data_IF_439194110487
#
_entry.id   IF_439194110487
#
_cell.length_a   1.000
_cell.length_b   1.000
_cell.length_c   1.000
_cell.angle_alpha   90.00
_cell.angle_beta   90.00
_cell.angle_gamma   90.00
#
_symmetry.space_group_name_H-M   'P 1'
#
loop_
_entity.id
_entity.type
_entity.pdbx_description
1 polymer ?
#
# COMPACT_ATOMS: atom_id res chain seq x y z
N UNK A 1 -52.66 0.84 -11.79
CA UNK A 1 -51.36 1.66 -11.93
C UNK A 1 -50.36 0.76 -11.39
N UNK A 2 -50.02 0.20 -12.34
CA UNK A 2 -48.22 -0.22 -12.00
C UNK A 2 -46.83 0.59 -12.56
N UNK A 3 -46.09 1.12 -11.56
CA UNK A 3 -45.41 2.20 -11.71
C UNK A 3 -44.00 1.39 -11.71
N UNK A 4 -43.69 0.80 -13.08
CA UNK A 4 -41.81 0.15 -13.69
C UNK A 4 -41.22 0.90 -12.72
N UNK A 5 -39.99 0.33 -11.54
CA UNK A 5 -39.23 0.73 -11.16
C UNK A 5 -38.17 0.60 -12.21
N UNK A 6 -37.48 1.48 -12.71
CA UNK A 6 -36.36 1.99 -12.99
C UNK A 6 -35.38 1.38 -12.60
N UNK A 7 -34.55 0.01 -13.42
CA UNK A 7 -33.20 -0.23 -12.79
C UNK A 7 -32.34 0.58 -13.45
N UNK A 8 -31.74 1.31 -12.56
CA UNK A 8 -30.54 2.03 -12.93
C UNK A 8 -29.41 1.61 -12.58
N UNK A 9 -29.10 1.85 -14.39
CA UNK A 9 -28.25 1.12 -15.17
C UNK A 9 -26.53 1.76 -14.46
N UNK A 10 -25.67 1.22 -13.56
CA UNK A 10 -24.49 1.99 -13.55
C UNK A 10 -23.69 1.74 -15.09
N UNK A 11 -23.77 2.69 -15.80
CA UNK A 11 -22.39 3.06 -16.48
C UNK A 11 -21.19 2.90 -16.24
N UNK A 12 -20.42 1.60 -16.34
CA UNK A 12 -19.04 1.22 -15.33
C UNK A 12 -18.44 1.95 -17.14
N UNK A 13 -17.44 2.74 -16.96
CA UNK A 13 -16.31 2.74 -17.97
C UNK A 13 -15.79 1.50 -18.54
N UNK A 14 -15.70 1.00 -19.53
CA UNK A 14 -14.73 0.26 -20.25
C UNK A 14 -13.30 0.92 -20.44
N UNK A 15 -12.29 0.21 -19.94
CA UNK A 15 -10.75 0.64 -19.91
C UNK A 15 -10.68 -1.03 -20.53
N UNK A 16 -9.56 -0.28 -21.84
CA UNK A 16 -9.10 -1.54 -22.56
C UNK A 16 -8.00 -2.18 -21.69
N UNK A 17 -7.58 -3.09 -21.75
CA UNK A 17 -6.72 -3.93 -21.20
C UNK A 17 -5.03 -3.82 -21.10
N UNK A 18 -4.91 -3.45 -22.69
CA UNK A 18 -3.46 -3.03 -22.60
C UNK A 18 -3.29 -1.90 -22.81
N UNK A 19 -4.20 -0.68 -22.45
CA UNK A 19 -4.15 0.29 -21.61
C UNK A 19 -3.95 0.43 -20.16
N UNK A 20 -4.17 -0.51 -19.42
CA UNK A 20 -3.70 -0.38 -17.78
C UNK A 20 -2.64 -0.94 -17.80
N UNK A 21 -1.67 -2.20 -18.37
CA UNK A 21 -0.74 -2.77 -18.28
C UNK A 21 0.18 -1.48 -17.41
N UNK A 22 0.61 -1.07 -18.68
CA UNK A 22 2.07 0.18 -18.18
C UNK A 22 1.51 1.33 -16.56
N UNK A 23 -0.09 1.49 -16.97
CA UNK A 23 -0.52 2.24 -16.03
C UNK A 23 -0.52 1.49 -14.71
N UNK A 24 -0.65 0.51 -14.50
CA UNK A 24 -0.54 -0.79 -13.65
C UNK A 24 0.88 -0.42 -13.04
N UNK A 25 1.98 -1.24 -13.79
CA UNK A 25 3.08 -0.72 -13.99
C UNK A 25 3.83 0.49 -12.76
N UNK A 26 3.40 1.46 -13.47
CA UNK A 26 3.85 2.76 -12.84
C UNK A 26 3.17 3.48 -11.50
N UNK A 27 1.80 2.70 -11.19
CA UNK A 27 0.98 2.89 -9.82
C UNK A 27 2.37 2.31 -8.93
N UNK A 28 2.83 1.30 -8.89
CA UNK A 28 3.82 0.62 -7.80
C UNK A 28 5.05 1.10 -7.51
N UNK A 29 5.29 2.41 -8.77
CA UNK A 29 6.55 2.85 -8.48
C UNK A 29 6.97 4.41 -8.39
N UNK A 30 7.63 5.07 -7.81
CA UNK A 30 7.77 6.29 -7.39
C UNK A 30 7.94 7.23 -9.10
N UNK A 31 6.92 8.32 -9.68
CA UNK A 31 6.69 8.55 -10.74
C UNK A 31 6.88 10.12 -10.68
N UNK A 32 7.70 10.87 -9.20
CA UNK A 32 7.69 11.78 -9.26
C UNK A 32 8.47 12.10 -8.76
N UNK A 33 9.73 13.10 -9.03
CA UNK A 33 10.72 13.30 -8.34
C UNK A 33 11.18 14.96 -8.45
N UNK A 34 11.78 15.61 -7.61
CA UNK A 34 12.13 16.80 -7.52
C UNK A 34 13.55 16.96 -7.47
N UNK A 35 13.70 17.94 -8.29
CA UNK A 35 15.02 18.75 -8.69
C UNK A 35 15.52 19.78 -8.00
N UNK A 36 16.40 20.26 -8.48
CA UNK A 36 17.07 21.60 -7.71
C UNK A 36 15.99 22.45 -8.12
N UNK A 37 16.30 23.97 -7.52
CA UNK A 37 15.64 25.44 -8.10
C UNK A 37 14.42 25.19 -8.64
N UNK A 38 13.43 24.45 -7.45
CA UNK A 38 11.77 23.95 -8.03
C UNK A 38 11.81 23.32 -9.27
N UNK A 39 12.94 22.63 -9.94
CA UNK A 39 12.99 21.94 -11.03
C UNK A 39 12.20 20.30 -10.48
N UNK A 40 11.53 19.66 -11.65
CA UNK A 40 10.63 18.82 -11.24
C UNK A 40 10.65 17.50 -12.34
N UNK A 41 10.35 16.57 -12.42
CA UNK A 41 10.55 15.26 -13.26
C UNK A 41 9.06 14.40 -12.84
N UNK A 42 8.01 14.60 -13.65
CA UNK A 42 7.00 13.45 -13.16
C UNK A 42 6.97 12.82 -14.94
N UNK A 43 6.59 11.09 -14.28
CA UNK A 43 6.65 10.49 -15.15
C UNK A 43 4.97 9.64 -15.24
N UNK A 44 4.46 9.54 -16.83
CA UNK A 44 2.65 9.22 -16.80
C UNK A 44 2.76 8.26 -17.90
N UNK A 45 1.77 7.15 -18.02
CA UNK A 45 1.36 6.72 -19.00
C UNK A 45 0.64 7.61 -19.67
N UNK A 46 0.42 7.92 -21.06
CA UNK A 46 -0.27 8.69 -21.80
C UNK A 46 -0.57 8.48 -23.57
N UNK A 47 -1.51 9.30 -24.13
CA UNK A 47 -1.39 8.44 -25.81
C UNK A 47 -0.54 9.92 -26.17
N UNK A 48 0.81 9.30 -26.80
CA UNK A 48 1.47 10.14 -27.63
C UNK A 48 0.92 11.21 -28.83
N UNK A 49 0.94 12.63 -28.59
CA UNK A 49 0.26 13.45 -29.67
C UNK A 49 0.80 13.64 -31.08
N UNK A 50 0.42 13.53 -32.22
CA UNK A 50 0.69 13.82 -33.58
C UNK A 50 1.66 15.20 -33.54
N UNK A 51 3.11 15.41 -33.54
CA UNK A 51 3.83 16.49 -33.78
C UNK A 51 4.96 16.59 -34.26
N UNK A 52 5.50 18.14 -34.94
CA UNK A 52 6.65 17.65 -35.60
C UNK A 52 7.75 18.27 -34.25
N UNK A 53 8.93 17.33 -34.42
CA UNK A 53 10.09 17.51 -33.44
C UNK A 53 10.97 17.11 -33.75
N UNK A 54 11.60 16.38 -32.78
CA UNK A 54 13.41 16.05 -32.70
C UNK A 54 12.79 14.90 -31.90
N UNK A 55 13.43 13.38 -32.45
CA UNK A 55 14.20 11.86 -31.68
C UNK A 55 15.78 12.33 -31.64
N UNK A 56 15.61 11.94 -30.30
CA UNK A 56 16.97 12.11 -29.53
C UNK A 56 17.30 10.75 -29.09
N UNK A 57 18.32 9.68 -29.48
CA UNK A 57 18.88 8.87 -28.82
C UNK A 57 19.97 9.25 -27.72
N UNK A 58 19.24 8.09 -26.69
CA UNK A 58 20.02 8.67 -25.51
C UNK A 58 20.36 7.08 -25.00
N UNK A 59 21.96 7.25 -24.32
CA UNK A 59 22.42 5.72 -23.50
C UNK A 59 21.98 5.84 -22.30
N UNK A 60 21.59 4.60 -21.67
CA UNK A 60 21.08 4.61 -19.98
C UNK A 60 21.81 3.41 -19.62
N UNK A 61 22.82 3.14 -18.74
CA UNK A 61 23.07 2.22 -18.12
C UNK A 61 23.45 0.67 -19.44
N UNK A 62 23.93 1.55 -20.36
CA UNK A 62 24.48 0.63 -21.50
C UNK A 62 23.15 0.49 -22.54
N UNK A 63 21.74 0.79 -22.40
CA UNK A 63 20.65 0.68 -23.07
C UNK A 63 20.30 1.92 -23.61
N UNK A 64 19.88 1.62 -24.64
CA UNK A 64 19.12 2.72 -25.68
C UNK A 64 17.83 2.74 -25.47
N UNK A 65 17.78 4.23 -25.69
CA UNK A 65 16.44 4.42 -25.24
C UNK A 65 16.25 5.66 -26.27
N UNK A 66 14.90 5.65 -27.44
CA UNK A 66 14.43 6.95 -27.87
C UNK A 66 13.26 7.66 -27.63
N UNK A 67 13.93 8.79 -27.36
CA UNK A 67 13.36 10.24 -27.19
C UNK A 67 12.72 11.28 -27.74
N UNK A 68 11.18 11.00 -28.21
CA UNK A 68 10.66 12.02 -29.22
C UNK A 68 10.08 13.20 -28.54
N UNK A 69 10.19 14.29 -28.51
CA UNK A 69 9.64 15.83 -28.30
C UNK A 69 9.72 16.46 -29.16
N UNK A 70 8.63 17.63 -28.98
CA UNK A 70 8.00 18.39 -30.01
C UNK A 70 8.59 19.78 -30.16
N UNK A 71 8.92 20.40 -31.62
CA UNK A 71 9.95 21.18 -31.40
C UNK A 71 9.31 22.58 -31.24
N UNK A 72 7.90 23.46 -31.23
CA UNK A 72 7.63 24.56 -30.48
C UNK A 72 7.69 24.39 -28.73
N UNK A 73 7.31 22.84 -28.26
CA UNK A 73 7.36 22.95 -26.67
C UNK A 73 9.50 22.90 -26.27
N UNK A 74 9.76 22.42 -27.25
CA UNK A 74 11.41 22.33 -27.28
C UNK A 74 12.01 24.24 -26.74
N UNK A 75 11.42 25.03 -29.02
CA UNK A 75 11.58 26.11 -28.60
C UNK A 75 11.36 27.23 -27.27
N UNK A 76 9.89 26.82 -26.84
CA UNK A 76 9.21 27.53 -25.69
C UNK A 76 10.51 27.27 -24.06
N UNK A 77 10.98 26.27 -24.08
CA UNK A 77 12.20 25.29 -22.67
C UNK A 77 13.14 26.51 -23.35
N UNK A 78 13.56 26.57 -24.20
CA UNK A 78 14.91 27.20 -24.45
C UNK A 78 14.93 28.90 -25.05
N UNK A 79 13.55 29.25 -24.88
CA UNK A 79 13.60 30.70 -24.95
C UNK A 79 14.22 31.54 -24.32
N UNK A 80 14.65 30.97 -22.89
CA UNK A 80 15.78 31.89 -21.99
C UNK A 80 17.06 32.07 -22.17
N UNK A 81 17.47 30.61 -22.73
CA UNK A 81 18.94 30.75 -23.51
C UNK A 81 19.20 30.90 -25.29
N UNK A 82 18.48 30.74 -25.50
CA UNK A 82 18.42 30.78 -27.08
C UNK A 82 17.95 32.41 -28.01
N UNK A 83 16.43 33.23 -26.87
CA UNK A 83 15.69 34.06 -27.04
C UNK A 83 14.92 34.23 -28.12
N UNK A 84 15.31 35.04 -29.66
CA UNK A 84 14.64 34.39 -30.64
C UNK A 84 15.27 33.41 -31.96
N UNK A 85 16.84 32.90 -31.40
CA UNK A 85 17.51 32.22 -32.48
C UNK A 85 16.56 30.78 -32.29
N UNK A 86 16.55 30.46 -33.55
CA UNK A 86 15.77 28.99 -33.67
C UNK A 86 16.76 28.23 -33.52
N UNK A 87 15.80 27.12 -32.74
CA UNK A 87 16.91 25.86 -31.90
C UNK A 87 17.86 25.28 -33.57
N UNK A 88 16.63 24.55 -34.58
CA UNK A 88 17.29 24.38 -35.58
C UNK A 88 18.36 24.84 -36.36
N UNK A 89 18.60 26.45 -35.83
CA UNK A 89 19.48 26.76 -36.62
C UNK A 89 21.08 26.85 -36.29
N UNK A 90 21.03 26.11 -34.97
CA UNK A 90 22.26 25.50 -34.84
C UNK A 90 22.83 24.55 -35.23
N UNK A 91 24.04 24.08 -35.27
CA UNK A 91 25.15 22.84 -35.54
C UNK A 91 24.31 22.08 -34.42
N UNK A 92 24.37 20.54 -35.03
CA UNK A 92 23.87 19.36 -34.30
C UNK A 92 24.93 19.56 -33.30
N UNK A 93 25.94 19.40 -33.12
CA UNK A 93 26.92 19.13 -32.10
C UNK A 93 26.82 19.96 -30.76
N UNK A 94 26.41 21.56 -31.25
CA UNK A 94 25.45 22.61 -30.00
C UNK A 94 24.58 22.17 -29.98
N UNK A 95 23.36 21.69 -30.52
CA UNK A 95 22.20 21.21 -30.21
C UNK A 95 22.31 19.95 -29.07
N UNK A 96 23.31 19.37 -29.30
CA UNK A 96 23.32 18.16 -28.39
C UNK A 96 23.74 18.64 -27.25
N UNK A 97 24.96 19.41 -27.28
CA UNK A 97 25.56 20.51 -25.65
C UNK A 97 24.07 21.11 -25.24
N UNK A 98 22.94 21.98 -25.93
CA UNK A 98 22.64 22.43 -25.39
C UNK A 98 21.56 21.86 -24.48
N UNK A 99 20.92 20.59 -25.28
CA UNK A 99 20.19 19.55 -24.52
C UNK A 99 21.20 19.03 -23.29
N UNK A 100 21.94 19.09 -23.46
CA UNK A 100 22.74 17.74 -22.11
C UNK A 100 22.98 18.95 -20.66
N UNK A 101 22.67 20.16 -21.30
CA UNK A 101 23.17 21.42 -19.99
C UNK A 101 21.39 21.40 -19.53
N UNK A 102 20.50 20.85 -20.25
CA UNK A 102 19.15 21.04 -19.59
C UNK A 102 18.86 20.16 -18.90
N UNK A 103 19.45 19.08 -18.29
CA UNK A 103 19.27 17.61 -17.78
C UNK A 103 20.52 18.04 -16.85
N UNK A 104 21.04 18.83 -16.66
CA UNK A 104 21.61 19.29 -15.06
C UNK A 104 20.89 19.37 -13.85
N UNK A 105 20.33 20.41 -14.07
CA UNK A 105 18.91 20.22 -13.09
C UNK A 105 18.64 19.48 -12.60
N UNK A 106 18.20 18.23 -13.57
CA UNK A 106 17.76 17.18 -13.25
C UNK A 106 18.66 16.18 -12.59
N UNK A 107 20.07 16.47 -12.73
CA UNK A 107 21.23 15.17 -12.83
C UNK A 107 20.77 14.09 -11.17
N UNK A 108 20.11 15.18 -9.98
CA UNK A 108 20.24 14.35 -8.76
C UNK A 108 19.11 12.73 -8.80
N UNK A 109 18.09 13.17 -9.77
CA UNK A 109 16.83 12.36 -9.79
C UNK A 109 17.80 11.27 -11.34
N UNK A 110 18.28 11.49 -12.30
CA UNK A 110 18.87 10.97 -12.78
C UNK A 110 19.34 9.73 -12.22
N UNK A 111 20.57 10.62 -11.69
CA UNK A 111 21.54 9.34 -10.98
C UNK A 111 20.94 8.50 -9.64
N UNK A 112 19.66 9.14 -9.23
CA UNK A 112 18.99 8.28 -8.18
C UNK A 112 18.33 6.94 -9.07
N UNK A 113 17.72 6.96 -10.24
CA UNK A 113 17.07 6.23 -10.77
C UNK A 113 17.86 5.57 -11.52
N UNK A 114 19.07 5.92 -12.25
CA UNK A 114 19.80 4.99 -13.50
C UNK A 114 21.46 4.81 -13.21
N UNK A 115 21.82 5.79 -11.47
CA UNK A 115 23.08 5.59 -11.41
C UNK A 115 23.97 6.63 -12.37
N UNK A 116 23.45 7.34 -13.33
CA UNK A 116 24.09 7.88 -13.95
C UNK A 116 23.42 8.87 -14.96
N UNK A 117 24.18 10.29 -15.29
CA UNK A 117 23.33 11.06 -16.09
C UNK A 117 23.06 10.06 -17.97
N UNK A 118 22.07 10.44 -18.60
CA UNK A 118 21.50 9.88 -19.82
C UNK A 118 23.12 10.24 -20.73
N UNK A 119 23.58 9.59 -21.41
CA UNK A 119 24.16 10.02 -22.86
C UNK A 119 23.73 10.57 -24.21
N UNK A 120 23.48 11.74 -24.36
CA UNK A 120 22.72 12.39 -25.64
C UNK A 120 23.77 11.94 -26.77
N UNK A 121 23.14 10.85 -27.60
CA UNK A 121 24.23 10.25 -28.94
C UNK A 121 23.57 10.76 -29.77
N UNK A 122 22.52 11.21 -30.51
CA UNK A 122 22.34 11.39 -31.79
C UNK A 122 20.54 12.28 -32.05
N UNK A 123 20.84 13.32 -32.27
CA UNK A 123 19.47 13.80 -32.77
C UNK A 123 19.00 13.96 -33.88
N UNK A 124 18.01 13.67 -34.26
CA UNK A 124 17.13 13.55 -36.24
C UNK A 124 15.71 14.65 -35.69
N UNK A 125 15.64 15.34 -36.91
CA UNK A 125 14.33 15.72 -37.07
C UNK A 125 13.42 14.70 -37.37
N UNK A 126 12.16 14.65 -36.68
CA UNK A 126 10.88 14.40 -36.71
C UNK A 126 9.55 15.30 -37.66
N UNK A 127 9.33 14.76 -38.61
CA UNK A 127 8.77 15.65 -39.76
C UNK A 127 7.27 15.74 -38.89
N UNK A 128 6.83 14.11 -38.63
CA UNK A 128 5.61 13.90 -38.53
C UNK A 128 5.83 12.83 -37.32
N UNK A 129 5.26 12.69 -36.12
CA UNK A 129 5.09 11.25 -35.36
C UNK A 129 3.78 10.61 -35.53
N UNK A 130 3.93 9.12 -35.61
CA UNK A 130 2.72 8.49 -35.23
C UNK A 130 1.76 8.24 -33.74
N UNK A 131 0.70 8.70 -33.82
CA UNK A 131 0.00 8.53 -32.74
C UNK A 131 -0.04 7.17 -31.95
N UNK A 132 0.79 6.92 -30.99
CA UNK A 132 1.00 5.81 -30.37
C UNK A 132 0.16 5.92 -28.80
N UNK A 133 -0.57 5.17 -28.43
CA UNK A 133 -1.18 4.82 -27.37
C UNK A 133 -0.27 4.51 -26.26
N UNK A 134 -0.56 4.25 -24.97
CA UNK A 134 0.32 3.73 -23.56
C UNK A 134 1.67 3.96 -23.79
N UNK A 135 1.99 5.32 -24.32
CA UNK A 135 3.38 5.30 -24.29
C UNK A 135 3.80 6.32 -23.13
N UNK A 136 5.08 6.02 -22.50
CA UNK A 136 5.69 6.73 -21.20
C UNK A 136 6.28 8.05 -21.96
N UNK A 137 5.59 9.04 -20.63
CA UNK A 137 5.73 10.42 -20.84
C UNK A 137 6.71 10.65 -19.81
N UNK A 138 7.69 11.06 -20.34
CA UNK A 138 8.57 12.36 -18.64
C UNK A 138 8.28 13.79 -19.20
N UNK A 139 7.75 14.28 -18.41
CA UNK A 139 7.28 15.66 -17.98
C UNK A 139 8.60 16.60 -17.29
N UNK A 140 9.83 17.00 -18.03
CA UNK A 140 10.27 18.08 -17.29
C UNK A 140 10.05 19.18 -16.88
N UNK A 141 9.69 19.90 -15.60
CA UNK A 141 9.11 21.11 -15.21
C UNK A 141 10.43 21.95 -14.48
N UNK A 142 10.41 23.10 -14.75
CA UNK A 142 11.08 24.66 -14.39
C UNK A 142 9.91 25.48 -14.04
N UNK A 143 10.52 26.49 -13.32
CA UNK A 143 9.42 27.73 -12.98
C UNK A 143 8.64 28.00 -13.75
N UNK A 144 9.41 28.36 -14.87
CA UNK A 144 8.97 28.91 -16.24
C UNK A 144 8.23 28.33 -17.68
N UNK A 145 8.66 27.15 -17.01
CA UNK A 145 7.55 25.48 -18.74
C UNK A 145 7.82 24.42 -18.40
N UNK A 146 7.36 23.92 -19.09
CA UNK A 146 7.31 22.33 -18.94
C UNK A 146 7.65 21.62 -20.18
N UNK A 147 8.42 20.77 -20.35
CA UNK A 147 8.89 20.10 -21.79
C UNK A 147 8.23 18.53 -21.73
N UNK A 148 7.72 18.16 -22.15
CA UNK A 148 6.97 16.71 -23.03
C UNK A 148 8.09 15.96 -23.24
N UNK A 149 8.50 14.73 -23.23
CA UNK A 149 9.16 13.79 -23.77
C UNK A 149 8.70 12.60 -24.02
N UNK A 150 8.41 11.83 -24.95
CA UNK A 150 7.62 10.80 -25.49
C UNK A 150 8.62 9.17 -25.82
N UNK A 151 8.78 8.44 -25.10
CA UNK A 151 9.40 7.31 -24.81
C UNK A 151 9.41 6.57 -26.21
N UNK A 152 9.86 6.56 -27.01
CA UNK A 152 9.49 5.76 -28.10
C UNK A 152 9.69 4.29 -28.68
N UNK A 153 10.98 4.70 -28.21
CA UNK A 153 11.72 3.26 -27.91
C UNK A 153 12.59 2.51 -26.38
N UNK A 154 12.38 1.55 -25.61
CA UNK A 154 13.06 1.18 -24.33
C UNK A 154 12.72 1.65 -23.17
N UNK A 155 10.87 1.97 -23.23
CA UNK A 155 10.19 2.36 -21.95
C UNK A 155 10.30 1.22 -20.99
N UNK A 156 10.78 -0.11 -20.93
CA UNK A 156 10.72 -1.17 -20.21
C UNK A 156 12.00 -0.51 -19.15
N UNK A 157 13.48 -0.41 -20.01
CA UNK A 157 14.35 0.64 -19.13
C UNK A 157 13.83 1.23 -17.72
N UNK A 158 13.34 2.14 -18.52
CA UNK A 158 12.62 3.26 -17.70
C UNK A 158 11.75 2.95 -16.57
N UNK A 159 10.90 2.24 -16.65
CA UNK A 159 9.81 1.69 -15.65
C UNK A 159 10.87 0.83 -14.96
N UNK A 160 11.02 -0.04 -14.90
CA UNK A 160 11.89 -1.38 -14.42
C UNK A 160 13.09 -0.17 -13.28
N UNK A 161 13.90 0.64 -13.61
CA UNK A 161 14.86 1.90 -13.42
C UNK A 161 13.60 2.34 -12.55
N UNK A 162 12.41 2.61 -12.13
CA UNK A 162 11.97 3.63 -10.84
C UNK A 162 11.82 2.75 -9.61
N UNK A 163 12.24 3.33 -8.67
CA UNK A 163 12.20 2.79 -7.24
C UNK A 163 10.65 2.07 -7.17
N UNK A 164 10.33 1.64 -5.71
CA UNK A 164 9.12 1.39 -5.99
C UNK A 164 8.72 2.35 -4.94
N UNK A 165 7.15 2.77 -4.74
CA UNK A 165 6.47 3.80 -4.22
C UNK A 165 6.74 3.59 -2.77
N UNK A 166 7.38 3.99 -1.81
CA UNK A 166 6.95 4.42 -0.70
C UNK A 166 5.71 5.53 0.00
N UNK A 167 4.87 4.60 0.05
CA UNK A 167 4.02 5.19 0.29
C UNK A 167 3.92 6.16 1.89
N UNK A 168 3.97 7.34 1.85
CA UNK A 168 4.21 8.28 3.45
C UNK A 168 2.85 8.02 3.87
N UNK A 169 1.56 7.37 3.44
CA UNK A 169 0.72 6.96 4.01
C UNK A 169 0.56 6.17 5.10
N UNK A 170 1.22 5.49 4.86
CA UNK A 170 1.92 4.19 5.85
C UNK A 170 2.27 4.19 7.06
N UNK A 171 2.91 5.91 7.18
CA UNK A 171 3.58 6.32 8.50
C UNK A 171 2.27 6.89 9.10
N UNK A 172 0.90 6.94 8.86
CA UNK A 172 0.22 7.87 9.39
C UNK A 172 -1.02 6.98 9.63
N UNK A 173 -1.34 6.07 8.98
CA UNK A 173 -2.62 4.91 9.38
C UNK A 173 -2.10 3.91 10.76
N UNK A 174 -2.47 4.00 11.67
CA UNK A 174 -2.70 3.97 12.80
C UNK A 174 -3.66 2.50 12.51
N UNK A 175 -3.20 1.41 13.40
CA UNK A 175 -3.89 -0.21 12.81
C UNK A 175 -4.24 -0.36 14.53
N UNK A 176 -5.49 -1.06 14.95
CA UNK A 176 -5.77 -1.07 16.01
C UNK A 176 -5.36 -2.91 16.39
N UNK A 177 -4.23 -3.14 17.07
CA UNK A 177 -4.03 -4.29 17.09
C UNK A 177 -4.27 -4.79 18.55
N UNK A 178 -4.77 -6.26 18.79
CA UNK A 178 -5.43 -7.30 19.87
C UNK A 178 -4.40 -8.43 20.42
N UNK A 179 -4.05 -8.72 21.61
CA UNK A 179 -3.04 -9.35 22.26
C UNK A 179 -4.05 -10.46 23.01
N UNK A 180 -4.37 -11.31 22.25
CA UNK A 180 -5.07 -12.53 22.64
C UNK A 180 -4.42 -13.57 23.44
N UNK A 181 -5.23 -13.71 24.48
CA UNK A 181 -4.47 -14.85 25.34
C UNK A 181 -4.84 -16.42 25.41
N UNK A 182 -5.98 -16.22 24.58
CA UNK A 182 -6.68 -17.56 23.88
C UNK A 182 -8.35 -17.26 23.21
N UNK A 183 -8.76 -18.34 22.84
CA UNK A 183 -9.94 -18.65 22.05
C UNK A 183 -10.75 -19.91 22.38
N UNK A 184 -12.28 -19.17 22.33
CA UNK A 184 -12.85 -20.92 21.75
C UNK A 184 -14.33 -20.71 21.08
N UNK A 185 -14.40 -21.43 20.85
CA UNK A 185 -15.90 -21.84 19.70
C UNK A 185 -16.92 -22.14 20.88
N UNK A 186 -18.06 -20.99 20.84
CA UNK A 186 -19.78 -21.26 21.63
C UNK A 186 -20.73 -21.12 20.16
N UNK A 187 -21.78 -22.23 20.59
CA UNK A 187 -23.02 -22.56 19.40
C UNK A 187 -23.44 -21.55 19.60
N UNK A 188 -24.43 -21.37 18.73
CA UNK A 188 -25.33 -19.74 19.11
C UNK A 188 -25.94 -19.88 20.35
N UNK A 189 -27.05 -20.97 20.39
CA UNK A 189 -27.69 -21.59 22.21
C UNK A 189 -26.69 -21.18 23.44
N UNK A 190 -24.99 -21.28 23.22
CA UNK A 190 -24.45 -21.61 24.70
C UNK A 190 -24.02 -19.89 24.56
N UNK A 191 -23.92 -19.30 23.11
CA UNK A 191 -23.57 -17.53 23.28
C UNK A 191 -25.04 -16.94 24.18
N UNK A 192 -25.95 -17.10 23.45
CA UNK A 192 -27.32 -16.57 23.80
C UNK A 192 -27.69 -17.03 25.38
N UNK A 193 -27.00 -17.50 26.07
CA UNK A 193 -27.06 -18.03 27.37
C UNK A 193 -25.90 -17.52 28.25
N UNK A 194 -25.15 -16.96 28.13
CA UNK A 194 -23.79 -16.32 28.49
C UNK A 194 -24.49 -15.28 29.37
N UNK A 195 -24.05 -15.47 30.63
CA UNK A 195 -24.49 -14.12 31.87
C UNK A 195 -23.29 -14.29 32.77
N UNK A 196 -23.54 -12.99 33.01
CA UNK A 196 -22.35 -12.62 34.36
C UNK A 196 -22.24 -13.66 35.41
N UNK A 197 -21.07 -13.87 35.47
CA UNK A 197 -20.43 -15.05 36.78
C UNK A 197 -19.97 -16.57 35.50
N UNK A 198 -20.54 -16.46 34.32
CA UNK A 198 -19.91 -18.25 33.48
C UNK A 198 -18.77 -17.92 33.55
N UNK A 199 -18.41 -18.91 33.45
CA UNK A 199 -16.43 -19.31 33.08
C UNK A 199 -16.83 -20.41 31.82
N UNK A 200 -16.12 -19.68 31.31
CA UNK A 200 -15.64 -20.14 30.00
C UNK A 200 -14.31 -20.62 29.81
N UNK A 201 -14.00 -21.90 29.37
CA UNK A 201 -12.65 -22.35 28.99
C UNK A 201 -12.35 -22.36 27.48
N UNK A 202 -11.11 -22.19 27.23
CA UNK A 202 -9.94 -22.40 25.92
C UNK A 202 -10.09 -23.18 25.62
N UNK A 203 -10.62 -23.19 24.05
CA UNK A 203 -9.82 -24.44 23.39
C UNK A 203 -8.50 -24.17 22.91
N UNK A 204 -8.20 -22.95 22.73
CA UNK A 204 -6.96 -22.85 22.38
C UNK A 204 -6.39 -22.20 23.69
N UNK A 205 -5.08 -22.37 24.40
CA UNK A 205 -4.82 -21.38 25.18
C UNK A 205 -3.12 -21.17 25.62
N UNK A 206 -3.25 -19.55 25.44
CA UNK A 206 -1.52 -19.29 25.20
C UNK A 206 -0.95 -19.05 26.25
N UNK A 207 -1.65 -18.53 27.25
CA UNK A 207 -1.54 -17.57 28.76
C UNK A 207 -0.99 -18.43 29.49
N UNK A 208 -1.22 -20.17 29.41
CA UNK A 208 -0.86 -20.93 29.78
C UNK A 208 0.58 -20.96 30.05
N UNK A 209 1.70 -20.53 28.86
CA UNK A 209 2.48 -20.92 28.74
C UNK A 209 3.07 -19.29 28.81
N UNK A 210 2.42 -18.70 29.50
CA UNK A 210 2.94 -17.02 29.31
C UNK A 210 3.29 -16.49 27.77
N UNK A 211 2.29 -16.78 26.80
CA UNK A 211 2.09 -16.65 25.14
C UNK A 211 0.99 -15.92 25.04
N UNK A 212 1.15 -14.93 24.26
CA UNK A 212 -0.33 -14.46 23.49
C UNK A 212 -0.26 -13.89 21.75
N UNK A 213 -1.27 -13.90 20.85
CA UNK A 213 -0.97 -14.13 19.98
C UNK A 213 -1.48 -12.77 19.49
N UNK A 214 -0.36 -11.78 18.97
CA UNK A 214 -0.54 -10.25 18.06
C UNK A 214 -1.54 -10.54 17.10
N UNK A 215 -2.38 -9.80 17.31
CA UNK A 215 -3.56 -10.17 16.15
C UNK A 215 -3.68 -8.92 15.21
N UNK A 216 -3.88 -8.24 14.11
CA UNK A 216 -4.07 -7.20 13.67
C UNK A 216 -5.60 -7.27 12.76
N UNK A 217 -6.40 -6.77 12.44
CA UNK A 217 -7.90 -6.88 11.95
C UNK A 217 -8.52 -8.16 11.91
N UNK A 218 -8.39 -8.92 12.95
CA UNK A 218 -8.98 -10.26 13.46
C UNK A 218 -7.79 -11.13 12.72
N UNK A 219 -6.69 -10.71 12.27
CA UNK A 219 -5.72 -11.79 11.58
C UNK A 219 -4.49 -12.29 12.38
N UNK A 220 -4.32 -13.25 12.83
CA UNK A 220 -2.89 -13.99 13.99
C UNK A 220 -1.80 -13.11 12.83
N UNK A 221 -0.84 -12.70 13.41
CA UNK A 221 0.16 -12.63 12.72
C UNK A 221 1.20 -12.99 13.94
N UNK A 222 1.60 -12.80 14.78
CA UNK A 222 2.95 -13.52 15.50
C UNK A 222 2.57 -13.52 16.88
N UNK A 223 2.96 -14.78 17.00
CA UNK A 223 2.83 -15.36 18.54
C UNK A 223 4.51 -14.86 19.17
N UNK A 224 3.48 -14.13 20.64
CA UNK A 224 4.37 -13.61 21.62
C UNK A 224 4.76 -13.78 22.83
N UNK A 225 5.62 -13.91 23.35
CA UNK A 225 6.00 -14.46 24.90
C UNK A 225 5.67 -12.84 25.75
N UNK A 226 5.24 -13.06 26.79
CA UNK A 226 4.39 -12.46 27.79
C UNK A 226 5.74 -12.62 28.83
N UNK A 227 6.12 -11.21 29.04
CA UNK A 227 6.76 -11.07 31.36
C UNK A 227 6.51 -10.00 31.23
N UNK A 228 6.22 -9.97 32.60
CA UNK A 228 5.55 -9.19 33.12
C UNK A 228 4.32 -7.93 32.40
N UNK A 229 4.97 -7.09 32.12
CA UNK A 229 4.02 -5.75 31.27
C UNK A 229 5.19 -5.91 29.81
N UNK A 230 5.70 -6.43 29.63
CA UNK A 230 6.88 -6.57 27.88
C UNK A 230 6.14 -7.75 27.37
N UNK A 231 6.27 -7.83 25.81
CA UNK A 231 5.55 -8.91 24.98
C UNK A 231 6.80 -8.61 24.09
N UNK A 232 6.99 -9.58 23.79
CA UNK A 232 8.00 -10.28 22.93
C UNK A 232 7.63 -10.75 21.66
N UNK A 233 8.35 -10.46 20.47
CA UNK A 233 7.84 -11.30 18.91
C UNK A 233 8.53 -12.36 19.18
N UNK A 234 7.95 -13.56 19.24
CA UNK A 234 9.06 -14.71 18.79
C UNK A 234 9.03 -15.35 17.28
N UNK A 235 7.87 -15.86 16.83
CA UNK A 235 8.11 -15.93 15.87
C UNK A 235 6.38 -15.39 14.83
N UNK A 236 6.18 -15.73 13.30
CA UNK A 236 5.24 -15.23 12.40
C UNK A 236 4.47 -16.68 13.02
N UNK A 237 2.56 -16.32 13.24
CA UNK A 237 1.81 -17.55 13.35
C UNK A 237 2.02 -18.14 12.05
N UNK A 238 1.92 -19.77 11.78
CA UNK A 238 1.36 -19.93 11.23
C UNK A 238 -0.25 -20.47 11.22
N UNK A 239 -1.07 -19.71 10.35
CA UNK A 239 -2.79 -19.96 10.33
C UNK A 239 -2.54 -21.53 9.33
N UNK A 240 -2.64 -22.38 10.83
CA UNK A 240 -2.62 -23.76 10.05
C UNK A 240 -4.21 -24.49 10.73
N UNK A 241 -4.69 -23.88 10.00
CA UNK A 241 -6.52 -24.16 9.71
C UNK A 241 -7.44 -23.24 8.88
N UNK A 242 -7.08 -23.43 7.76
CA UNK A 242 -7.67 -23.69 6.96
C UNK A 242 -8.11 -25.23 6.54
N UNK A 243 -8.57 -26.09 6.86
CA UNK A 243 -9.05 -27.59 6.36
C UNK A 243 -10.59 -27.09 6.62
N UNK A 244 -11.03 -26.68 4.93
CA UNK A 244 -11.93 -26.80 4.57
C UNK A 244 -13.29 -28.14 4.97
N UNK A 245 -13.63 -28.09 5.95
CA UNK A 245 -15.18 -28.91 6.41
C UNK A 245 -15.65 -27.93 5.92
N UNK A 246 -16.28 -28.53 3.82
CA UNK A 246 -17.23 -27.69 3.52
C UNK A 246 -18.48 -29.14 4.10
N UNK A 247 -18.94 -28.97 5.56
CA UNK A 247 -20.20 -29.35 5.85
C UNK A 247 -21.86 -28.32 5.08
N UNK A 248 -22.24 -28.54 4.78
CA UNK A 248 -23.32 -27.78 4.03
C UNK A 248 -24.06 -27.40 5.30
N UNK A 249 -23.69 -26.25 6.12
CA UNK A 249 -24.82 -25.48 6.73
C UNK A 249 -25.76 -25.47 6.47
N UNK A 250 -26.91 -26.39 7.31
CA UNK A 250 -28.22 -26.66 6.65
C UNK A 250 -29.32 -25.58 8.01
N UNK A 251 -28.71 -25.41 8.99
CA UNK A 251 -29.32 -24.72 10.00
C UNK A 251 -28.51 -23.52 10.41
N UNK A 252 -28.51 -22.77 10.58
CA UNK A 252 -28.15 -20.96 11.23
C UNK A 252 -27.62 -21.17 12.46
N UNK A 253 -28.55 -21.86 13.67
CA UNK A 253 -27.96 -22.16 14.85
C UNK A 253 -27.12 -22.72 15.30
N UNK A 254 -26.67 -23.88 14.38
CA UNK A 254 -24.94 -24.10 14.38
C UNK A 254 -24.12 -23.44 13.76
N UNK A 255 -23.89 -22.38 13.59
CA UNK A 255 -23.10 -20.83 13.25
C UNK A 255 -22.15 -20.86 14.04
N UNK A 256 -20.74 -21.80 14.48
CA UNK A 256 -20.05 -20.96 15.72
C UNK A 256 -19.47 -19.68 15.64
N UNK A 257 -20.00 -19.08 16.83
CA UNK A 257 -18.96 -18.02 17.71
C UNK A 257 -17.77 -18.07 17.97
N UNK A 258 -16.94 -17.49 17.08
CA UNK A 258 -15.23 -17.84 17.78
C UNK A 258 -15.13 -16.60 18.85
N UNK A 259 -14.91 -16.63 20.27
CA UNK A 259 -14.72 -15.93 21.77
C UNK A 259 -12.90 -16.06 21.36
N UNK A 260 -12.78 -14.29 21.41
CA UNK A 260 -11.62 -14.28 21.93
C UNK A 260 -11.64 -13.53 22.89
N UNK A 261 -10.25 -13.80 23.56
CA UNK A 261 -9.87 -12.92 25.27
C UNK A 261 -8.60 -12.28 24.92
N UNK A 262 -8.44 -11.04 25.34
CA UNK A 262 -7.38 -10.00 25.02
C UNK A 262 -7.12 -9.49 26.16
N UNK A 263 -5.51 -8.98 26.28
CA UNK A 263 -5.28 -8.46 27.47
C UNK A 263 -5.07 -6.81 27.13
N UNK A 264 -5.88 -6.46 26.49
CA UNK A 264 -6.04 -4.93 25.66
C UNK A 264 -6.29 -5.16 24.27
N UNK A 265 -6.06 -3.59 23.80
CA UNK A 265 -5.38 -3.69 22.51
C UNK A 265 -4.44 -2.21 22.48
N UNK A 266 -3.85 -1.98 21.52
CA UNK A 266 -2.50 -1.00 20.99
C UNK A 266 -2.76 -0.10 20.03
N UNK A 267 -2.29 0.63 19.61
CA UNK A 267 -2.58 1.07 18.20
C UNK A 267 -1.24 1.05 17.72
N UNK A 268 -0.62 0.52 16.58
CA UNK A 268 0.64 0.52 15.78
C UNK A 268 0.25 1.36 14.51
N UNK A 269 1.40 1.23 13.86
CA UNK A 269 1.19 2.51 12.43
C UNK A 269 1.67 1.18 11.42
N UNK A 270 1.03 1.26 10.66
CA UNK A 270 1.80 0.25 9.07
C UNK A 270 2.80 0.49 9.20
N UNK A 271 3.57 1.37 9.37
CA UNK A 271 5.26 1.34 9.38
C UNK A 271 5.95 0.22 10.20
N UNK A 272 5.27 0.65 11.49
CA UNK A 272 5.95 -0.29 12.89
C UNK A 272 5.32 -1.58 12.55
N UNK A 273 4.53 -2.11 11.93
CA UNK A 273 3.97 -3.07 11.62
C UNK A 273 4.70 -3.80 10.74
N UNK A 274 5.60 -3.39 9.52
CA UNK A 274 6.83 -3.37 8.76
C UNK A 274 7.93 -3.84 9.23
N UNK A 275 8.13 -3.08 10.34
CA UNK A 275 9.46 -3.29 11.42
C UNK A 275 9.60 -4.89 12.36
N UNK A 276 8.40 -5.03 12.36
CA UNK A 276 8.12 -6.36 13.22
C UNK A 276 8.81 -7.52 12.91
N UNK A 277 9.50 -8.09 13.44
CA UNK A 277 10.54 -9.56 13.38
C UNK A 277 10.63 -10.30 15.04
N UNK A 278 10.99 -11.11 15.06
CA UNK A 278 11.23 -12.03 16.24
C UNK A 278 12.41 -11.21 16.93
N UNK A 279 12.12 -10.96 18.23
CA UNK A 279 12.77 -9.70 19.27
C UNK A 279 12.43 -8.62 19.28
N UNK A 280 11.50 -8.16 18.34
CA UNK A 280 10.68 -6.65 18.79
C UNK A 280 9.93 -7.11 19.75
N UNK A 281 10.21 -5.98 20.74
CA UNK A 281 10.12 -5.44 22.20
C UNK A 281 8.15 -4.45 22.30
N UNK A 282 7.21 -5.26 22.73
CA UNK A 282 6.40 -4.03 23.24
C UNK A 282 6.25 -4.06 24.41
N UNK A 283 5.95 -2.44 25.10
CA UNK A 283 5.24 -2.42 26.01
C UNK A 283 3.46 -2.06 26.36
N UNK A 284 3.35 -2.56 27.22
CA UNK A 284 1.65 -2.93 26.92
C UNK A 284 1.13 -1.74 27.67
N UNK A 285 0.36 -1.32 26.86
CA UNK A 285 -0.50 -0.09 27.87
C UNK A 285 -1.07 0.01 29.49
N UNK A 286 -1.45 -1.58 29.63
CA UNK A 286 -2.28 -1.94 30.68
C UNK A 286 -1.22 -3.20 30.99
N UNK A 287 -1.30 -3.40 32.40
CA UNK A 287 -0.71 -4.86 33.06
C UNK A 287 -1.80 -6.07 33.00
N UNK A 288 -0.85 -6.61 32.66
CA UNK A 288 -1.53 -8.40 32.48
C UNK A 288 -3.16 -8.89 33.80
N UNK A 289 -2.79 -8.22 35.10
CA UNK A 289 -3.48 -8.26 35.76
C UNK A 289 -5.01 -7.63 35.64
N UNK A 290 -5.27 -6.55 34.45
CA UNK A 290 -6.59 -5.99 34.60
C UNK A 290 -7.64 -7.04 33.92
N UNK A 291 -8.78 -7.20 33.89
CA UNK A 291 -10.13 -7.86 32.81
C UNK A 291 -9.32 -7.96 31.72
N UNK A 292 -9.76 -8.79 31.23
CA UNK A 292 -9.53 -8.94 30.02
C UNK A 292 -10.83 -8.70 28.87
N UNK A 293 -10.30 -8.18 27.43
CA UNK A 293 -11.76 -7.65 26.86
C UNK A 293 -12.24 -9.21 26.37
N UNK A 294 -13.48 -9.44 26.33
CA UNK A 294 -14.51 -10.51 25.79
C UNK A 294 -14.80 -9.95 23.93
N UNK A 295 -14.05 -10.49 23.29
CA UNK A 295 -14.82 -10.18 21.64
C UNK A 295 -15.30 -11.73 20.84
N UNK A 296 -16.52 -11.58 20.44
CA UNK A 296 -16.99 -12.41 19.63
C UNK A 296 -16.80 -11.55 18.34
N UNK A 297 -16.24 -12.91 17.71
CA UNK A 297 -15.74 -12.52 15.76
C UNK A 297 -14.92 -10.90 15.71
N UNK A 298 -14.69 -10.47 16.95
CA UNK A 298 -13.79 -9.19 16.66
C UNK A 298 -14.67 -8.22 16.85
N UNK A 299 -15.93 -8.31 17.69
CA UNK A 299 -16.22 -7.25 18.28
C UNK A 299 -16.52 -7.51 20.11
N UNK A 300 -16.45 -6.37 20.31
CA UNK A 300 -16.07 -6.02 21.77
C UNK A 300 -17.49 -6.33 22.23
N UNK A 301 -17.52 -6.85 22.86
CA UNK A 301 -18.81 -7.77 23.68
C UNK A 301 -19.11 -7.39 25.82
N UNK A 302 -17.53 -7.71 25.72
CA UNK A 302 -17.45 -7.59 27.57
C UNK A 302 -16.54 -7.62 27.98
N UNK A 303 -15.97 -7.61 29.45
CA UNK A 303 -15.23 -7.86 30.40
C UNK A 303 -15.19 -9.15 30.68
N UNK A 304 -14.06 -9.80 31.21
CA UNK A 304 -13.61 -11.06 31.69
C UNK A 304 -12.96 -11.17 32.82
N UNK A 305 -12.80 -12.12 33.43
CA UNK A 305 -11.32 -12.21 34.57
C UNK A 305 -10.34 -13.63 34.43
N UNK A 306 -9.18 -13.40 34.29
CA UNK A 306 -8.60 -14.93 34.37
C UNK A 306 -9.13 -15.61 35.73
N UNK A 307 -9.34 -17.03 35.30
CA UNK A 307 -9.03 -17.44 36.63
C UNK A 307 -8.94 -18.86 36.44
N UNK A 308 -8.49 -19.86 37.56
CA UNK A 308 -8.06 -21.44 37.28
C UNK A 308 -9.32 -22.10 38.16
N UNK A 309 -9.93 -22.91 37.19
CA UNK A 309 -10.80 -23.61 38.16
C UNK A 309 -10.35 -25.36 37.52
N UNK A 310 -9.77 -25.90 38.98
CA UNK A 310 -9.00 -27.49 39.07
C UNK A 310 -8.53 -27.39 37.99
N UNK A 311 -7.00 -26.81 37.86
CA UNK A 311 -5.65 -26.71 36.89
C UNK A 311 -6.42 -26.64 35.61
N UNK A 312 -7.67 -25.83 35.27
CA UNK A 312 -8.23 -25.24 33.80
C UNK A 312 -7.98 -24.01 33.98
N UNK A 313 -7.40 -23.31 33.04
CA UNK A 313 -7.53 -21.77 32.61
C UNK A 313 -8.86 -21.43 32.00
N UNK A 314 -9.76 -20.62 32.55
CA UNK A 314 -10.91 -20.22 31.66
C UNK A 314 -10.73 -18.83 32.25
N UNK A 315 -11.88 -17.86 31.98
CA UNK A 315 -12.18 -16.77 32.20
C UNK A 315 -13.69 -16.99 32.77
N UNK A 316 -13.82 -16.04 33.79
CA UNK A 316 -15.31 -15.72 34.52
C UNK A 316 -15.32 -14.48 33.82
N UNK A 317 -16.98 -14.11 33.27
CA UNK A 317 -17.33 -13.03 32.86
C UNK A 317 -17.79 -12.21 33.96
N UNK A 318 -17.46 -10.72 33.98
CA UNK A 318 -17.65 -9.83 34.56
C UNK A 318 -18.62 -8.63 34.34
N UNK A 319 -18.51 -8.91 32.49
CA UNK A 319 -19.28 -7.38 32.35
C UNK A 319 -19.99 -8.09 30.48
N UNK A 320 -21.36 -7.54 30.36
CA UNK A 320 -21.40 -7.89 29.07
C UNK A 320 -21.78 -6.81 28.02
N UNK A 321 -21.46 -6.20 27.15
CA UNK A 321 -22.00 -5.25 26.74
C UNK A 321 -23.11 -5.25 25.78
N UNK A 322 -24.30 -4.83 25.59
CA UNK A 322 -25.07 -5.29 24.88
C UNK A 322 -26.92 -5.65 25.84
N UNK A 323 -26.77 -5.65 27.11
CA UNK A 323 -28.18 -5.71 27.51
C UNK A 323 -28.85 -4.44 28.14
N UNK A 324 -29.64 -4.17 27.30
CA UNK A 324 -30.86 -3.00 27.54
C UNK A 324 -31.61 -3.94 28.73
N UNK A 325 -31.60 -4.15 30.01
CA UNK A 325 -32.16 -5.13 30.40
C UNK A 325 -33.05 -3.44 31.46
N UNK A 326 -34.62 -3.49 30.83
CA UNK A 326 -35.43 -2.35 31.45
C UNK A 326 -35.95 -3.44 32.78
N UNK A 327 -36.21 -3.19 33.72
CA UNK A 327 -36.56 -3.62 35.04
C UNK A 327 -38.14 -3.49 34.79
N UNK A 328 -38.47 -4.37 34.92
CA UNK A 328 -40.40 -4.81 34.95
C UNK A 328 -40.28 -4.36 36.50
#
# INVERSE_FOLDING_TARGET
MATRGGSMKLTIPTVDAESIALTNQLCAKQCHFQGRDEHSISITASQKPEFSGYRLTTLVGGQTIQVDFCSAQLQQWLHSTLNATAFESLPNSLQLALLSTQIEPHADAFKRLFGQLPILSKLQPLEQSETQRNTLMLTLNKPSASLCLWVSEGQSVLVDALPPRSSQLTQHIALPVWLSLGKTHLNLNQFHSLELGDVIFFDQCYIAQQQAIFQVSNKNLWRCQLEDNTLYIIEKETNMNDVNTSETLTDHQQLPVELTFDIGHQTVTLEQLNQLQPGYVFELNQPVSKPVTLRANGKIIGECELVNVNDHLGVRVLELFGGTQEPA
#
